data_IF_359987573618
#
_entry.id   IF_359987573618
#
_cell.length_a   1.000
_cell.length_b   1.000
_cell.length_c   1.000
_cell.angle_alpha   90.00
_cell.angle_beta   90.00
_cell.angle_gamma   90.00
#
_symmetry.space_group_name_H-M   'P 1'
#
loop_
_entity.id
_entity.type
_entity.pdbx_description
1 polymer ?
#
# COMPACT_ATOMS: atom_id res chain seq x y z
N UNK A 1 -82.57 -1.75 2.52
CA UNK A 1 -83.81 -1.83 2.67
C UNK A 1 -84.65 -1.52 1.69
N UNK A 2 -85.96 -2.78 1.23
CA UNK A 2 -86.38 -2.74 0.24
C UNK A 2 -87.92 -2.57 -0.16
N UNK A 3 -88.16 -2.14 -1.63
CA UNK A 3 -89.95 -1.87 -1.64
C UNK A 3 -90.45 -3.08 -1.19
N UNK A 4 -90.06 -3.72 -0.82
CA UNK A 4 -90.68 -5.37 -0.03
C UNK A 4 -91.18 -5.27 1.36
N UNK A 5 -90.79 -3.77 1.58
CA UNK A 5 -91.24 -3.19 3.20
C UNK A 5 -91.86 -2.40 3.07
N UNK A 6 -92.08 -1.80 2.17
CA UNK A 6 -92.90 -0.40 1.77
C UNK A 6 -94.27 -0.95 1.20
N UNK A 7 -94.25 -2.45 0.56
CA UNK A 7 -95.23 -3.07 0.18
C UNK A 7 -95.71 -3.83 1.55
N UNK A 8 -95.06 -4.33 2.18
CA UNK A 8 -95.40 -5.39 3.48
C UNK A 8 -96.52 -3.89 4.49
N UNK A 9 -95.94 -2.62 4.76
CA UNK A 9 -96.91 -1.68 5.08
C UNK A 9 -98.28 -0.78 4.67
N UNK A 10 -97.81 -1.58 3.10
CA UNK A 10 -98.92 -0.89 2.40
C UNK A 10 -100.34 -1.81 2.41
N UNK A 11 -100.26 -3.00 3.11
CA UNK A 11 -100.90 -4.14 2.91
C UNK A 11 -101.60 -4.17 4.39
N UNK A 12 -100.59 -4.03 4.94
CA UNK A 12 -100.96 -3.78 6.68
C UNK A 12 -102.10 -2.32 6.80
N UNK A 13 -101.70 -1.29 6.32
CA UNK A 13 -102.43 -0.37 6.33
C UNK A 13 -103.93 -0.61 6.13
N UNK A 14 -103.52 -1.07 4.82
CA UNK A 14 -105.31 -1.17 3.58
C UNK A 14 -106.17 -2.14 4.73
N UNK A 15 -105.09 -3.08 5.45
CA UNK A 15 -106.25 -4.21 6.78
C UNK A 15 -106.86 -3.25 7.61
N UNK A 16 -105.97 -2.36 8.46
CA UNK A 16 -105.88 -2.04 9.68
C UNK A 16 -105.71 -0.87 9.34
N UNK A 17 -106.82 0.33 9.09
CA UNK A 17 -106.79 1.50 8.83
C UNK A 17 -106.11 2.36 10.32
N UNK A 18 -105.42 2.60 10.94
CA UNK A 18 -104.88 3.24 12.26
C UNK A 18 -103.76 4.40 12.06
N UNK A 19 -104.12 5.36 12.40
CA UNK A 19 -103.31 6.54 11.88
C UNK A 19 -101.19 6.33 11.83
N UNK A 20 -101.39 5.36 13.17
CA UNK A 20 -99.57 4.70 13.51
C UNK A 20 -99.38 4.37 12.24
N UNK A 21 -100.09 2.90 11.46
CA UNK A 21 -99.85 2.13 10.47
C UNK A 21 -99.57 3.04 9.18
N UNK A 22 -100.60 4.14 8.90
CA UNK A 22 -99.92 4.98 7.97
C UNK A 22 -99.31 5.77 7.83
N UNK A 23 -98.87 6.38 9.34
CA UNK A 23 -97.79 7.20 9.76
C UNK A 23 -96.60 6.84 9.49
N UNK A 24 -96.22 4.70 9.16
CA UNK A 24 -95.70 4.23 9.49
C UNK A 24 -95.36 4.30 7.46
N UNK A 25 -96.12 3.46 7.32
CA UNK A 25 -95.89 3.64 5.55
C UNK A 25 -95.51 4.70 5.02
N UNK A 26 -96.25 6.22 5.25
CA UNK A 26 -95.62 6.99 4.77
C UNK A 26 -94.17 7.15 5.08
N UNK A 27 -93.80 7.43 5.94
CA UNK A 27 -92.38 7.43 6.96
C UNK A 27 -91.64 6.53 6.29
N UNK A 28 -91.79 5.11 5.79
CA UNK A 28 -90.96 4.78 4.82
C UNK A 28 -91.08 4.66 3.42
N UNK A 29 -92.02 4.97 2.91
CA UNK A 29 -92.01 5.73 1.74
C UNK A 29 -91.30 6.69 1.43
N UNK A 30 -91.30 7.61 2.07
CA UNK A 30 -90.54 9.21 2.22
C UNK A 30 -88.82 8.77 2.27
N UNK A 31 -88.17 7.76 3.14
CA UNK A 31 -87.31 7.03 3.13
C UNK A 31 -86.82 6.24 1.86
N UNK A 32 -87.69 5.63 1.40
CA UNK A 32 -87.51 4.77 0.26
C UNK A 32 -87.11 5.95 -0.60
N UNK A 33 -87.61 6.48 -0.96
CA UNK A 33 -87.86 7.72 -1.97
C UNK A 33 -86.69 9.09 -1.76
N UNK A 34 -86.33 9.02 -0.80
CA UNK A 34 -85.38 9.95 0.06
C UNK A 34 -83.84 8.84 -0.72
N UNK A 35 -83.60 7.86 -0.42
CA UNK A 35 -82.19 6.76 -0.90
C UNK A 35 -82.89 6.69 -2.49
N UNK A 36 -84.12 6.88 -3.21
CA UNK A 36 -83.87 5.90 -4.78
C UNK A 36 -83.39 7.91 -5.59
N UNK A 37 -83.39 8.90 -4.74
CA UNK A 37 -83.01 10.11 -5.11
C UNK A 37 -81.15 10.04 -4.75
N UNK A 38 -81.16 9.91 -3.74
CA UNK A 38 -79.65 9.73 -3.28
C UNK A 38 -78.75 8.62 -4.14
N UNK A 39 -79.32 7.51 -4.71
CA UNK A 39 -78.82 6.81 -5.33
C UNK A 39 -78.79 7.62 -6.77
N UNK A 40 -79.84 7.67 -7.25
CA UNK A 40 -79.98 8.43 -8.64
C UNK A 40 -78.82 9.79 -8.63
N UNK A 41 -78.99 10.56 -7.73
CA UNK A 41 -77.78 11.91 -7.50
C UNK A 41 -76.27 11.21 -7.40
N UNK A 42 -75.91 10.13 -7.02
CA UNK A 42 -74.69 9.49 -6.70
C UNK A 42 -74.39 8.63 -8.09
N UNK A 43 -75.50 8.45 -8.88
CA UNK A 43 -75.55 7.71 -10.30
C UNK A 43 -75.45 8.81 -11.30
N UNK A 44 -75.50 10.33 -11.12
CA UNK A 44 -75.52 11.02 -11.92
C UNK A 44 -74.02 12.00 -11.58
N UNK A 45 -74.04 11.87 -10.34
CA UNK A 45 -72.77 12.34 -10.39
C UNK A 45 -71.04 11.22 -10.89
N UNK A 46 -71.65 10.48 -11.01
CA UNK A 46 -70.68 9.30 -11.50
C UNK A 46 -70.46 9.33 -12.91
N UNK A 47 -71.84 9.63 -13.36
CA UNK A 47 -72.01 10.11 -15.21
C UNK A 47 -71.13 11.13 -15.24
N UNK A 48 -71.52 12.36 -14.90
CA UNK A 48 -70.91 13.60 -15.14
C UNK A 48 -68.95 13.22 -14.76
N UNK A 49 -68.89 12.83 -13.27
CA UNK A 49 -67.16 12.63 -12.91
C UNK A 49 -67.07 12.11 -14.49
N UNK A 50 -67.20 11.14 -14.77
CA UNK A 50 -66.70 10.11 -15.91
C UNK A 50 -66.58 11.00 -17.35
N UNK A 51 -67.88 11.74 -17.92
CA UNK A 51 -68.10 12.52 -18.94
C UNK A 51 -66.93 13.54 -18.75
N UNK A 52 -66.67 13.98 -17.34
CA UNK A 52 -65.71 14.97 -17.39
C UNK A 52 -64.15 13.98 -17.60
N UNK A 53 -64.10 13.13 -16.78
CA UNK A 53 -62.40 12.13 -17.19
C UNK A 53 -62.56 11.77 -18.51
N UNK A 54 -63.63 11.95 -19.42
CA UNK A 54 -63.59 11.42 -20.89
C UNK A 54 -63.20 12.61 -21.76
N UNK A 55 -63.94 13.71 -21.12
CA UNK A 55 -63.29 15.19 -21.71
C UNK A 55 -62.02 15.38 -21.62
N UNK A 56 -61.38 15.35 -20.41
CA UNK A 56 -59.79 15.65 -20.11
C UNK A 56 -59.10 14.71 -20.75
N UNK A 57 -59.62 13.07 -21.14
CA UNK A 57 -58.70 12.10 -22.04
C UNK A 57 -58.61 12.49 -23.16
N UNK A 58 -60.07 13.43 -23.55
CA UNK A 58 -60.24 13.68 -25.14
C UNK A 58 -59.11 15.06 -24.99
N UNK A 59 -58.91 16.21 -24.58
CA UNK A 59 -58.47 16.82 -24.40
C UNK A 59 -56.77 16.60 -24.68
N UNK A 60 -56.70 15.71 -23.38
CA UNK A 60 -55.21 14.95 -23.29
C UNK A 60 -54.77 14.55 -24.63
N UNK A 61 -56.25 13.88 -25.15
CA UNK A 61 -55.77 13.28 -26.76
C UNK A 61 -55.62 13.79 -27.43
N UNK A 62 -56.24 15.00 -27.64
CA UNK A 62 -56.25 16.07 -28.74
C UNK A 62 -54.99 16.87 -28.51
N UNK A 63 -54.27 16.84 -27.08
CA UNK A 63 -53.24 17.67 -26.42
C UNK A 63 -52.07 16.93 -27.43
N UNK A 64 -51.80 16.24 -27.10
CA UNK A 64 -51.15 14.70 -27.56
C UNK A 64 -50.88 14.29 -29.06
N UNK A 65 -52.25 14.48 -29.62
CA UNK A 65 -52.21 14.26 -31.32
C UNK A 65 -51.74 15.70 -32.27
N UNK A 66 -52.45 16.81 -30.70
CA UNK A 66 -51.50 18.59 -31.36
C UNK A 66 -49.95 18.13 -31.35
N UNK A 67 -49.64 17.94 -30.13
CA UNK A 67 -48.04 17.05 -30.15
C UNK A 67 -47.51 16.54 -30.93
N UNK A 68 -48.13 15.36 -31.66
CA UNK A 68 -47.82 14.53 -32.62
C UNK A 68 -48.23 14.49 -34.17
N UNK A 69 -48.80 16.29 -34.32
CA UNK A 69 -49.21 16.57 -35.80
C UNK A 69 -48.02 17.45 -36.31
N UNK A 70 -47.10 17.66 -35.63
CA UNK A 70 -45.61 17.63 -36.29
C UNK A 70 -45.51 16.50 -37.53
N UNK A 71 -46.00 16.33 -38.61
CA UNK A 71 -45.88 15.63 -39.67
C UNK A 71 -44.71 14.82 -39.65
N UNK A 72 -44.00 13.64 -39.99
CA UNK A 72 -42.47 13.23 -40.19
C UNK A 72 -42.04 14.33 -41.14
N UNK A 73 -41.14 15.23 -40.98
CA UNK A 73 -40.47 16.12 -41.82
C UNK A 73 -39.74 14.95 -42.31
N UNK A 74 -40.04 14.64 -43.56
CA UNK A 74 -38.80 13.93 -44.58
C UNK A 74 -38.05 15.55 -45.08
N UNK A 75 -36.56 14.67 -44.27
CA UNK A 75 -35.75 15.53 -44.14
C UNK A 75 -35.55 15.72 -45.62
N UNK A 76 -35.04 16.68 -45.90
CA UNK A 76 -34.40 17.28 -47.96
C UNK A 76 -33.11 16.52 -48.31
N UNK A 77 -32.93 16.08 -48.98
CA UNK A 77 -31.72 15.37 -49.56
C UNK A 77 -30.38 15.90 -48.91
N UNK A 78 -30.62 17.54 -49.17
CA UNK A 78 -29.77 18.53 -48.39
C UNK A 78 -29.40 18.37 -46.84
N UNK A 79 -30.15 18.37 -46.22
CA UNK A 79 -30.34 18.04 -45.02
C UNK A 79 -29.70 16.40 -44.27
N UNK A 80 -30.18 15.43 -45.26
CA UNK A 80 -29.23 14.01 -45.22
C UNK A 80 -28.04 14.24 -45.30
N UNK A 81 -27.49 15.06 -46.50
CA UNK A 81 -26.36 15.03 -47.05
C UNK A 81 -25.53 16.00 -46.12
N UNK A 82 -26.00 17.14 -45.33
CA UNK A 82 -25.30 17.85 -44.63
C UNK A 82 -25.39 16.59 -42.93
N UNK A 83 -26.08 16.03 -42.89
CA UNK A 83 -26.81 15.30 -41.49
C UNK A 83 -25.29 14.05 -41.65
N UNK A 84 -25.33 13.15 -42.73
CA UNK A 84 -24.00 12.38 -42.97
C UNK A 84 -22.67 12.69 -42.79
N UNK A 85 -22.37 14.15 -43.56
CA UNK A 85 -21.28 14.88 -43.96
C UNK A 85 -20.61 15.30 -42.12
N UNK A 86 -21.56 15.46 -41.40
CA UNK A 86 -21.63 16.25 -39.94
C UNK A 86 -21.40 15.05 -39.29
N UNK A 87 -22.03 13.63 -40.05
CA UNK A 87 -21.33 12.42 -38.53
C UNK A 87 -20.40 11.69 -39.12
N UNK A 88 -20.26 11.82 -40.19
CA UNK A 88 -18.68 11.15 -41.04
C UNK A 88 -17.67 12.36 -40.70
N UNK A 89 -17.62 13.15 -39.94
CA UNK A 89 -16.43 14.23 -39.49
C UNK A 89 -16.48 14.04 -38.44
N UNK A 90 -17.39 13.97 -37.80
CA UNK A 90 -17.33 13.30 -36.31
C UNK A 90 -16.54 11.94 -36.11
N UNK A 91 -17.11 10.96 -36.65
CA UNK A 91 -16.24 9.88 -36.19
C UNK A 91 -15.33 9.92 -36.74
N UNK A 92 -14.42 10.45 -37.67
CA UNK A 92 -13.74 10.32 -38.07
C UNK A 92 -12.30 11.11 -37.40
N UNK A 93 -13.09 12.69 -36.62
CA UNK A 93 -12.33 13.33 -35.86
C UNK A 93 -11.78 12.47 -34.26
N UNK A 94 -13.13 11.46 -33.92
CA UNK A 94 -12.98 10.18 -33.12
C UNK A 94 -12.30 9.12 -33.19
N UNK A 95 -12.06 8.89 -34.65
CA UNK A 95 -10.96 7.34 -34.89
C UNK A 95 -9.75 8.29 -34.97
N UNK A 96 -9.40 9.48 -35.57
CA UNK A 96 -7.96 9.77 -35.40
C UNK A 96 -7.54 10.49 -33.79
N UNK A 97 -8.72 10.71 -33.06
CA UNK A 97 -8.14 10.70 -31.90
C UNK A 97 -7.82 9.65 -30.69
N UNK A 98 -9.08 8.29 -31.29
CA UNK A 98 -8.50 7.11 -30.34
C UNK A 98 -7.16 6.55 -30.99
N UNK A 99 -7.03 6.51 -31.90
CA UNK A 99 -5.76 5.75 -32.87
C UNK A 99 -4.46 6.55 -32.08
N UNK A 100 -4.27 8.07 -31.95
CA UNK A 100 -3.23 8.52 -31.86
C UNK A 100 -3.01 8.05 -30.04
N UNK A 101 -4.09 8.13 -29.24
CA UNK A 101 -4.49 7.94 -27.98
C UNK A 101 -3.89 6.30 -27.33
N UNK A 102 -4.44 5.69 -28.59
CA UNK A 102 -3.96 4.11 -28.32
C UNK A 102 -2.31 3.82 -28.42
N UNK A 103 -2.20 4.69 -29.55
CA UNK A 103 -0.86 4.53 -29.98
C UNK A 103 0.20 4.97 -28.79
N UNK A 104 -0.19 6.08 -28.47
CA UNK A 104 0.57 7.01 -27.31
C UNK A 104 0.79 5.85 -25.90
N UNK A 105 -0.55 5.39 -25.45
CA UNK A 105 -0.52 4.22 -24.23
C UNK A 105 0.29 2.88 -24.63
N UNK A 106 0.42 2.95 -25.72
CA UNK A 106 1.49 1.37 -26.53
C UNK A 106 3.07 1.61 -26.06
N UNK A 107 3.15 2.87 -26.02
CA UNK A 107 4.73 3.16 -25.91
C UNK A 107 5.39 2.56 -24.47
N UNK A 108 6.28 1.65 -24.48
CA UNK A 108 7.61 1.68 -23.77
C UNK A 108 7.72 2.94 -22.72
N UNK A 109 8.20 2.46 -21.19
CA UNK A 109 8.63 3.41 -20.59
C UNK A 109 9.72 4.38 -20.94
N UNK A 110 10.52 4.42 -21.91
CA UNK A 110 11.79 4.45 -22.34
C UNK A 110 11.20 5.33 -23.73
N UNK A 111 10.19 5.09 -24.24
CA UNK A 111 10.09 5.12 -25.88
C UNK A 111 9.45 6.31 -25.95
N UNK A 112 8.42 6.78 -24.34
CA UNK A 112 7.34 7.36 -24.03
C UNK A 112 8.71 8.98 -24.15
N UNK A 113 9.11 8.45 -23.09
CA UNK A 113 10.20 9.82 -22.80
C UNK A 113 11.14 10.34 -24.18
N UNK A 114 10.52 10.16 -25.33
CA UNK A 114 11.52 10.58 -26.58
C UNK A 114 10.43 11.09 -27.18
N UNK A 115 9.24 10.67 -27.46
CA UNK A 115 8.01 10.90 -28.04
C UNK A 115 8.08 12.30 -27.74
N UNK A 116 6.92 12.95 -29.00
CA UNK A 116 7.27 14.51 -29.04
C UNK A 116 5.85 14.45 -28.89
N UNK A 117 5.18 15.45 -27.43
CA UNK A 117 4.49 15.13 -27.18
C UNK A 117 3.00 16.47 -27.02
N UNK A 118 3.78 17.17 -28.19
CA UNK A 118 3.10 18.91 -28.61
C UNK A 118 1.82 18.74 -29.02
N UNK A 119 1.31 17.44 -29.77
CA UNK A 119 -0.14 17.35 -30.45
C UNK A 119 -0.76 16.97 -29.37
N UNK A 120 -0.27 15.79 -28.38
CA UNK A 120 -1.48 15.26 -27.96
C UNK A 120 -1.24 16.25 -26.16
N UNK A 121 -0.56 16.76 -26.28
CA UNK A 121 -0.22 17.72 -25.38
C UNK A 121 -1.23 19.01 -25.15
N UNK A 122 -1.79 19.41 -26.62
CA UNK A 122 -2.48 20.50 -27.18
C UNK A 122 -4.02 19.87 -26.90
N UNK A 123 -3.76 18.75 -27.38
CA UNK A 123 -5.76 17.84 -27.21
C UNK A 123 -6.01 17.73 -26.01
N UNK A 124 -4.95 17.51 -25.02
CA UNK A 124 -5.45 17.45 -23.33
C UNK A 124 -5.20 18.85 -22.81
N UNK A 125 -5.27 19.51 -23.27
CA UNK A 125 -5.31 21.10 -22.84
C UNK A 125 -6.31 21.54 -23.24
N UNK A 126 -6.74 21.42 -23.92
CA UNK A 126 -8.30 21.88 -24.53
C UNK A 126 -9.22 20.75 -25.02
N UNK A 127 -9.01 19.80 -24.30
CA UNK A 127 -10.04 18.95 -23.91
C UNK A 127 -11.53 19.20 -23.91
N UNK A 128 -11.39 20.11 -22.77
CA UNK A 128 -13.21 20.51 -22.24
C UNK A 128 -14.05 21.41 -22.88
N UNK A 129 -12.98 22.20 -24.32
CA UNK A 129 -13.89 22.96 -25.31
C UNK A 129 -14.16 21.81 -26.07
N UNK A 130 -13.28 20.60 -26.68
CA UNK A 130 -13.19 19.95 -28.02
C UNK A 130 -14.48 18.66 -27.21
N UNK A 131 -14.90 18.54 -25.67
CA UNK A 131 -15.58 17.75 -25.32
C UNK A 131 -17.05 18.37 -25.09
N UNK A 132 -17.26 19.30 -25.29
CA UNK A 132 -18.23 20.32 -24.81
C UNK A 132 -19.11 20.31 -26.64
N UNK A 133 -18.15 20.94 -27.47
CA UNK A 133 -18.47 20.96 -28.94
C UNK A 133 -18.56 19.58 -29.18
N UNK A 134 -17.89 18.62 -29.45
CA UNK A 134 -18.47 17.49 -29.64
C UNK A 134 -19.81 16.66 -29.02
N UNK A 135 -19.91 16.85 -27.85
CA UNK A 135 -21.37 16.69 -27.44
C UNK A 135 -22.68 17.40 -27.57
N UNK A 136 -22.38 19.05 -28.04
CA UNK A 136 -23.25 19.73 -29.08
C UNK A 136 -24.06 19.20 -29.81
N UNK A 137 -22.47 18.88 -30.70
CA UNK A 137 -23.10 18.39 -31.88
C UNK A 137 -23.63 17.43 -32.46
N UNK A 138 -23.21 16.14 -31.11
CA UNK A 138 -23.96 14.75 -31.14
C UNK A 138 -25.77 15.21 -30.72
N UNK A 139 -25.12 15.80 -29.80
CA UNK A 139 -26.93 16.21 -29.33
C UNK A 139 -27.63 16.36 -30.28
N UNK A 140 -27.10 17.88 -31.48
CA UNK A 140 -28.06 18.28 -32.74
C UNK A 140 -28.36 17.27 -33.02
N UNK A 141 -27.34 16.45 -34.32
CA UNK A 141 -27.57 15.03 -34.89
C UNK A 141 -28.73 14.56 -34.06
N UNK A 142 -28.79 14.20 -32.97
CA UNK A 142 -29.62 13.26 -31.92
C UNK A 142 -31.08 14.20 -32.11
N UNK A 143 -30.86 14.91 -32.17
CA UNK A 143 -32.35 15.86 -32.50
C UNK A 143 -32.77 15.55 -33.72
N UNK A 144 -31.97 15.60 -35.14
CA UNK A 144 -32.57 15.15 -36.05
C UNK A 144 -33.05 14.13 -36.35
N UNK A 145 -32.06 13.23 -36.15
CA UNK A 145 -32.10 11.48 -36.06
C UNK A 145 -33.93 11.27 -35.31
N UNK A 146 -34.39 11.85 -34.11
CA UNK A 146 -35.76 11.67 -33.64
C UNK A 146 -36.52 12.51 -34.63
N UNK A 147 -36.47 13.82 -35.31
CA UNK A 147 -37.19 14.31 -35.95
C UNK A 147 -37.62 13.75 -37.02
N UNK A 148 -36.89 13.08 -37.45
CA UNK A 148 -36.42 12.30 -38.73
C UNK A 148 -37.37 10.57 -38.45
N UNK A 149 -38.38 10.75 -39.82
CA UNK A 149 -38.85 9.73 -39.94
C UNK A 149 -38.82 8.65 -40.20
N UNK A 150 -38.90 7.21 -39.68
CA UNK A 150 -38.58 6.01 -40.10
C UNK A 150 -38.57 5.23 -41.33
N UNK A 151 -38.29 6.28 -42.27
CA UNK A 151 -38.70 5.72 -43.57
C UNK A 151 -36.85 6.44 -43.94
N UNK A 152 -36.16 7.27 -42.97
CA UNK A 152 -34.65 7.67 -43.85
C UNK A 152 -34.01 7.22 -42.97
N UNK A 153 -32.92 5.91 -43.41
CA UNK A 153 -31.62 5.64 -43.46
C UNK A 153 -30.76 6.28 -42.52
N UNK A 154 -31.00 6.80 -41.43
CA UNK A 154 -29.84 7.67 -41.01
C UNK A 154 -28.85 6.75 -40.03
N UNK A 155 -27.31 7.03 -40.03
CA UNK A 155 -26.86 6.34 -39.30
C UNK A 155 -26.79 6.71 -37.78
N UNK A 156 -26.83 6.04 -36.81
CA UNK A 156 -27.76 5.80 -35.49
C UNK A 156 -26.21 6.90 -35.19
N UNK A 157 -26.66 7.84 -33.65
CA UNK A 157 -26.18 8.30 -33.38
C UNK A 157 -25.55 7.96 -32.10
N UNK A 158 -25.92 6.44 -32.01
CA UNK A 158 -25.50 5.67 -30.75
C UNK A 158 -23.70 5.50 -30.88
N UNK A 159 -23.18 5.25 -32.12
CA UNK A 159 -22.36 5.10 -32.45
C UNK A 159 -21.34 5.93 -31.75
N UNK A 160 -21.55 7.37 -32.15
CA UNK A 160 -21.08 8.46 -31.80
C UNK A 160 -20.37 8.58 -30.59
N UNK A 161 -22.04 8.70 -29.78
CA UNK A 161 -21.48 8.10 -27.96
C UNK A 161 -20.64 7.76 -27.95
N UNK A 162 -20.77 6.38 -28.39
CA UNK A 162 -19.64 5.26 -28.35
C UNK A 162 -18.16 4.92 -27.92
N UNK A 163 -18.22 6.10 -29.39
CA UNK A 163 -16.22 6.46 -29.87
C UNK A 163 -16.03 7.54 -28.94
N UNK A 164 -16.91 8.36 -28.50
CA UNK A 164 -16.64 9.53 -28.00
C UNK A 164 -16.46 9.25 -26.55
N UNK A 165 -16.79 8.23 -26.14
CA UNK A 165 -16.95 7.35 -24.63
C UNK A 165 -15.62 6.69 -24.32
N UNK A 166 -15.42 6.23 -25.24
CA UNK A 166 -14.31 5.32 -25.51
C UNK A 166 -12.59 6.59 -25.70
N UNK A 167 -12.94 7.37 -26.62
CA UNK A 167 -11.55 8.44 -26.63
C UNK A 167 -11.75 9.10 -25.19
N UNK A 168 -12.65 9.46 -24.17
CA UNK A 168 -12.90 9.88 -23.02
C UNK A 168 -12.31 8.95 -21.95
N UNK A 169 -12.04 7.63 -21.83
CA UNK A 169 -11.80 6.77 -21.59
C UNK A 169 -9.92 6.50 -21.45
N UNK A 170 -9.50 6.69 -23.13
CA UNK A 170 -8.31 7.01 -23.43
C UNK A 170 -7.80 7.94 -22.96
N UNK A 171 -8.56 9.08 -23.34
CA UNK A 171 -7.85 10.89 -22.71
C UNK A 171 -7.37 10.54 -21.00
N UNK A 172 -8.58 10.13 -20.57
CA UNK A 172 -8.36 9.91 -18.75
C UNK A 172 -6.57 9.21 -18.89
N UNK A 173 -6.39 8.15 -19.43
CA UNK A 173 -5.00 7.34 -18.85
C UNK A 173 -4.33 8.41 -19.14
N UNK A 174 -3.89 8.72 -21.02
CA UNK A 174 -3.10 9.51 -21.40
C UNK A 174 -2.84 10.61 -20.44
N UNK A 175 -3.83 11.56 -19.86
CA UNK A 175 -3.79 12.48 -19.19
C UNK A 175 -2.50 12.80 -17.90
N UNK A 176 -2.61 11.32 -17.20
CA UNK A 176 -1.73 10.82 -15.50
C UNK A 176 -0.47 10.82 -16.93
N UNK A 177 -0.34 9.84 -17.72
CA UNK A 177 1.25 10.04 -18.29
C UNK A 177 2.03 11.00 -18.69
N UNK A 178 1.21 11.85 -19.65
CA UNK A 178 1.50 13.12 -20.28
C UNK A 178 1.65 13.86 -19.18
N UNK A 179 0.83 14.24 -18.06
CA UNK A 179 1.09 15.17 -17.37
C UNK A 179 2.88 14.96 -16.30
N UNK A 180 2.96 13.88 -16.16
CA UNK A 180 3.79 13.27 -15.26
C UNK A 180 5.32 13.50 -16.25
N UNK A 181 4.90 13.33 -17.39
CA UNK A 181 6.92 13.44 -18.29
C UNK A 181 6.34 14.60 -18.28
N UNK A 182 5.63 15.29 -18.37
CA UNK A 182 5.14 16.81 -18.85
C UNK A 182 6.00 17.43 -17.22
N UNK A 183 5.97 16.75 -16.32
CA UNK A 183 6.61 17.07 -14.97
C UNK A 183 7.85 17.06 -14.94
N UNK A 184 8.02 15.67 -15.23
CA UNK A 184 9.47 15.30 -15.69
C UNK A 184 10.32 16.34 -16.79
N UNK A 185 10.01 16.91 -17.38
CA UNK A 185 10.69 17.29 -18.59
C UNK A 185 10.69 18.56 -18.13
N UNK A 186 10.15 19.35 -16.87
CA UNK A 186 9.56 20.35 -16.20
C UNK A 186 10.97 20.74 -15.33
N UNK A 187 10.97 19.54 -14.84
CA UNK A 187 11.69 19.72 -13.44
C UNK A 187 12.86 19.06 -13.71
N UNK A 188 13.18 18.57 -15.16
CA UNK A 188 14.97 18.07 -15.42
C UNK A 188 15.16 20.17 -15.71
N UNK A 189 15.06 21.00 -15.53
CA UNK A 189 15.71 22.66 -15.93
C UNK A 189 17.05 22.45 -14.91
N UNK A 190 18.26 22.82 -15.70
CA UNK A 190 19.15 23.18 -14.56
C UNK A 190 19.18 23.34 -13.51
N UNK A 191 18.15 24.85 -13.12
CA UNK A 191 17.67 24.42 -11.90
C UNK A 191 17.55 23.53 -10.58
N UNK A 192 16.87 22.69 -10.99
CA UNK A 192 16.55 21.57 -9.77
C UNK A 192 18.17 20.28 -10.23
N UNK A 193 18.52 20.28 -10.88
CA UNK A 193 19.90 19.78 -11.24
C UNK A 193 20.89 20.43 -10.09
N UNK A 194 20.90 22.20 -9.76
CA UNK A 194 21.77 23.01 -9.43
C UNK A 194 21.57 22.35 -7.79
N UNK A 195 20.32 22.80 -7.81
CA UNK A 195 19.60 22.36 -6.12
C UNK A 195 19.87 20.75 -5.59
N UNK A 196 19.46 20.00 -6.38
CA UNK A 196 20.31 18.72 -6.38
C UNK A 196 21.53 18.67 -5.57
N UNK A 197 22.30 19.19 -6.96
CA UNK A 197 24.17 19.07 -6.53
C UNK A 197 24.17 20.24 -5.52
N UNK A 198 23.79 20.46 -5.40
CA UNK A 198 24.03 21.89 -3.70
C UNK A 198 23.47 20.83 -2.36
N UNK A 199 22.73 19.97 -2.47
CA UNK A 199 21.75 19.48 -1.44
C UNK A 199 22.98 18.14 -1.31
N UNK A 200 23.63 17.33 -2.19
CA UNK A 200 23.66 16.46 -2.65
C UNK A 200 25.63 16.89 -2.07
N UNK A 201 26.32 17.83 -2.36
CA UNK A 201 27.46 18.19 -1.55
C UNK A 201 27.81 18.79 -0.12
N UNK A 202 26.12 18.86 0.28
CA UNK A 202 26.08 19.41 2.09
C UNK A 202 26.20 18.23 2.47
N UNK A 203 25.44 17.09 2.16
CA UNK A 203 25.55 16.29 2.50
C UNK A 203 27.20 15.17 2.63
N UNK A 204 27.61 14.83 1.74
CA UNK A 204 29.25 14.91 1.14
C UNK A 204 30.09 15.90 2.38
N UNK A 205 30.08 16.75 2.27
CA UNK A 205 30.83 17.57 2.93
C UNK A 205 30.48 17.42 4.34
N UNK A 206 28.96 17.11 4.92
CA UNK A 206 29.13 16.18 6.06
C UNK A 206 29.83 15.23 6.45
N UNK A 207 29.60 14.35 5.56
CA UNK A 207 30.21 12.81 5.54
C UNK A 207 32.16 12.97 6.03
N UNK A 208 32.44 13.96 5.23
CA UNK A 208 33.86 14.31 5.09
C UNK A 208 34.07 14.93 6.56
N UNK A 209 33.75 16.43 7.00
CA UNK A 209 34.17 16.27 8.30
C UNK A 209 33.79 15.54 9.47
N UNK A 210 32.92 14.55 9.19
CA UNK A 210 32.44 13.66 10.39
C UNK A 210 33.61 12.61 10.62
N UNK A 211 34.38 12.27 9.44
CA UNK A 211 35.74 11.30 8.74
C UNK A 211 36.69 11.85 9.56
N UNK A 212 36.91 13.18 9.32
CA UNK A 212 37.78 13.89 9.38
C UNK A 212 37.87 13.76 11.34
N UNK A 213 36.57 14.34 11.84
CA UNK A 213 36.88 14.04 13.53
C UNK A 213 36.66 13.09 14.00
N UNK A 214 36.44 11.85 13.35
CA UNK A 214 36.52 10.33 13.45
C UNK A 214 37.83 10.28 13.50
N UNK A 215 39.24 10.49 12.28
CA UNK A 215 40.43 9.86 12.45
C UNK A 215 41.09 10.59 13.31
N UNK A 216 40.18 11.72 13.96
CA UNK A 216 41.68 12.46 15.09
C UNK A 216 41.61 11.75 16.56
N UNK A 217 39.97 10.95 16.48
CA UNK A 217 39.73 10.36 18.11
C UNK A 217 40.43 8.80 18.00
N UNK A 218 41.48 9.27 19.00
CA UNK A 218 42.23 7.80 19.73
C UNK A 218 41.95 7.39 21.04
N UNK A 219 41.35 7.51 21.69
CA UNK A 219 40.66 7.26 23.34
C UNK A 219 39.28 6.31 23.41
N UNK A 220 39.40 5.50 23.48
CA UNK A 220 37.42 4.40 23.66
C UNK A 220 36.62 5.09 23.94
N UNK A 221 36.82 5.89 24.70
CA UNK A 221 35.62 6.92 25.93
C UNK A 221 35.37 8.33 24.21
N UNK A 222 35.98 9.13 23.73
CA UNK A 222 35.58 9.51 23.13
C UNK A 222 35.22 8.88 21.40
N UNK A 223 35.37 8.03 21.13
CA UNK A 223 35.06 7.12 20.07
C UNK A 223 33.62 6.32 20.24
N UNK A 224 33.45 6.25 21.70
CA UNK A 224 32.06 5.81 22.15
C UNK A 224 31.24 6.73 21.97
N UNK A 225 31.39 8.43 22.50
CA UNK A 225 30.46 9.61 22.46
C UNK A 225 30.80 9.62 21.13
N UNK A 226 31.65 9.87 20.14
CA UNK A 226 31.13 9.96 18.99
C UNK A 226 30.22 9.15 18.23
N UNK A 227 30.28 7.60 18.64
CA UNK A 227 29.61 6.75 17.91
C UNK A 227 27.59 6.66 18.23
N UNK A 228 27.68 7.33 19.80
CA UNK A 228 26.64 7.73 20.13
C UNK A 228 26.11 8.36 19.46
N UNK A 229 27.06 9.57 19.10
CA UNK A 229 26.30 10.89 18.46
C UNK A 229 25.84 10.68 17.33
N UNK A 230 26.82 9.56 16.36
CA UNK A 230 26.49 9.40 15.37
C UNK A 230 25.56 8.25 15.30
N UNK A 231 24.86 7.60 15.68
CA UNK A 231 23.95 6.75 16.20
C UNK A 231 22.56 7.50 15.76
N UNK A 232 22.90 8.43 16.82
CA UNK A 232 21.68 9.48 16.68
C UNK A 232 21.16 10.74 15.68
N UNK A 233 22.28 10.45 15.01
CA UNK A 233 22.30 11.58 14.11
C UNK A 233 21.38 10.49 12.27
N UNK A 234 21.83 9.26 12.61
CA UNK A 234 21.38 7.79 11.32
C UNK A 234 19.72 8.21 10.63
N UNK A 235 18.78 8.68 11.96
CA UNK A 235 17.42 8.36 11.35
C UNK A 235 17.45 9.81 10.28
N UNK A 236 18.13 10.95 11.10
CA UNK A 236 17.84 12.53 10.03
C UNK A 236 18.80 12.38 9.13
N UNK A 237 19.80 11.76 8.58
CA UNK A 237 20.72 11.69 7.91
C UNK A 237 19.97 10.60 6.61
N UNK A 238 19.04 9.66 7.46
CA UNK A 238 18.27 8.73 6.35
C UNK A 238 17.18 9.23 5.31
N UNK A 239 16.27 10.63 6.61
CA UNK A 239 15.33 11.03 6.08
C UNK A 239 15.97 12.04 4.79
N UNK A 240 17.02 12.69 4.87
CA UNK A 240 17.85 13.77 4.24
C UNK A 240 18.47 12.59 2.68
N UNK A 241 18.67 11.97 2.78
CA UNK A 241 19.14 10.85 1.90
C UNK A 241 17.81 10.15 1.03
N UNK A 242 17.12 9.88 1.44
CA UNK A 242 15.68 9.86 1.12
C UNK A 242 14.75 10.93 0.62
N UNK A 243 15.41 11.69 0.95
CA UNK A 243 14.57 13.83 0.25
C UNK A 243 15.25 13.67 -1.42
N UNK A 244 16.97 13.24 -1.20
CA UNK A 244 18.05 13.30 -2.05
C UNK A 244 17.25 12.33 -3.69
N UNK A 245 16.67 10.81 -2.70
CA UNK A 245 16.02 9.59 -3.56
C UNK A 245 15.25 10.40 -4.62
N UNK A 246 14.14 10.80 -3.68
CA UNK A 246 12.80 11.05 -4.51
C UNK A 246 13.12 12.57 -5.11
N UNK A 247 14.22 13.14 -4.98
CA UNK A 247 14.57 14.39 -5.81
C UNK A 247 15.82 13.80 -7.41
N UNK A 248 15.99 12.87 -7.21
CA UNK A 248 16.72 12.20 -8.00
C UNK A 248 16.09 11.64 -9.25
N UNK A 249 14.27 10.76 -8.72
CA UNK A 249 13.78 10.09 -9.69
C UNK A 249 13.59 11.03 -10.99
N UNK A 250 12.82 11.99 -10.63
CA UNK A 250 12.92 13.22 -11.69
C UNK A 250 14.17 13.69 -12.95
N UNK A 251 15.22 13.18 -12.10
CA UNK A 251 16.71 14.06 -12.86
C UNK A 251 17.25 12.63 -13.13
N UNK A 252 17.14 11.33 -13.26
CA UNK A 252 17.64 10.18 -13.66
C UNK A 252 18.09 10.18 -14.39
N UNK A 253 17.83 10.64 -15.71
CA UNK A 253 18.44 10.49 -17.16
C UNK A 253 19.93 10.93 -17.12
N UNK A 254 20.29 12.14 -16.53
CA UNK A 254 21.35 12.39 -15.99
C UNK A 254 22.55 12.37 -15.11
N UNK A 255 23.67 11.98 -16.18
CA UNK A 255 24.44 11.46 -15.88
C UNK A 255 25.43 12.38 -14.10
N UNK A 256 25.48 13.10 -14.25
CA UNK A 256 26.24 13.59 -13.24
C UNK A 256 25.56 13.75 -12.20
N UNK A 257 23.82 13.73 -12.17
CA UNK A 257 23.09 13.35 -11.29
C UNK A 257 23.70 11.71 -10.98
N UNK A 258 23.04 10.82 -11.29
CA UNK A 258 23.33 9.13 -11.04
C UNK A 258 24.79 9.48 -10.19
N UNK A 259 26.06 10.21 -11.02
CA UNK A 259 27.65 10.10 -10.27
C UNK A 259 27.68 10.32 -9.23
N UNK A 260 26.95 11.71 -8.72
CA UNK A 260 26.87 12.43 -7.43
C UNK A 260 26.04 11.73 -6.53
N UNK A 261 25.01 11.09 -7.00
CA UNK A 261 23.76 10.34 -5.92
C UNK A 261 24.81 8.79 -5.85
N UNK A 262 25.66 7.99 -6.72
CA UNK A 262 26.46 6.96 -6.20
C UNK A 262 27.66 7.86 -5.14
N UNK A 263 28.44 9.20 -5.46
CA UNK A 263 29.64 9.39 -4.47
C UNK A 263 29.05 9.79 -3.13
N UNK A 264 28.00 9.97 -2.71
CA UNK A 264 27.27 10.38 -1.38
C UNK A 264 26.94 9.58 -0.62
N UNK A 265 26.23 8.34 -1.86
CA UNK A 265 26.51 6.92 -0.98
C UNK A 265 26.91 6.37 -0.47
N UNK A 266 28.12 6.23 -1.17
CA UNK A 266 29.53 6.12 -1.01
C UNK A 266 30.21 6.29 0.57
N UNK A 267 30.15 7.87 0.71
CA UNK A 267 31.13 8.51 1.42
C UNK A 267 29.87 8.38 2.96
N UNK A 268 28.86 8.19 2.36
CA UNK A 268 28.18 7.43 3.95
C UNK A 268 28.31 6.33 4.48
N UNK A 269 28.22 5.22 3.48
CA UNK A 269 28.74 3.78 3.91
C UNK A 269 30.32 3.62 4.45
N UNK A 270 31.03 4.66 3.70
CA UNK A 270 32.49 4.30 4.40
C UNK A 270 32.36 5.46 5.99
N UNK A 271 31.52 6.08 6.16
CA UNK A 271 31.92 6.90 7.50
C UNK A 271 31.31 5.76 8.56
N UNK A 272 30.46 5.36 8.04
CA UNK A 272 29.45 4.09 9.00
C UNK A 272 30.18 3.02 8.96
N UNK A 273 31.32 2.47 8.05
CA UNK A 273 32.46 1.14 8.16
C UNK A 273 33.59 1.76 8.71
N UNK A 274 33.94 3.30 8.71
CA UNK A 274 35.10 3.59 9.43
C UNK A 274 34.75 3.66 10.83
N UNK A 275 33.60 4.67 10.88
CA UNK A 275 32.93 4.25 12.69
C UNK A 275 33.12 3.02 13.26
N UNK A 276 32.83 1.75 13.08
CA UNK A 276 32.65 0.47 13.04
C UNK A 276 34.08 0.18 13.42
N UNK A 277 34.31 0.19 12.37
CA UNK A 277 35.78 -0.50 12.42
C UNK A 277 36.79 0.33 13.30
N UNK A 278 36.79 1.36 13.66
CA UNK A 278 37.68 2.46 14.36
C UNK A 278 37.46 1.91 16.25
N UNK A 279 35.54 2.26 16.22
CA UNK A 279 35.76 1.75 18.01
C UNK A 279 35.91 0.25 17.76
N UNK A 280 35.88 -0.78 17.08
CA UNK A 280 36.03 -2.14 16.79
C UNK A 280 37.57 -2.29 17.73
N UNK A 281 38.41 -1.99 16.80
CA UNK A 281 39.97 -1.55 17.06
C UNK A 281 40.24 -1.24 18.40
N UNK A 282 39.49 0.36 19.06
CA UNK A 282 39.42 0.43 20.06
C UNK A 282 39.26 -0.54 20.75
N UNK A 283 38.09 -1.69 21.06
CA UNK A 283 37.52 -2.13 21.97
C UNK A 283 38.70 -3.32 21.98
N UNK A 284 38.95 -3.81 21.16
CA UNK A 284 39.62 -5.18 20.89
C UNK A 284 40.78 -4.94 22.06
N UNK A 285 42.02 -3.36 21.28
CA UNK A 285 43.08 -2.90 22.14
C UNK A 285 42.79 -2.71 23.37
N UNK A 286 41.45 -1.95 23.90
CA UNK A 286 41.16 -1.81 25.41
C UNK A 286 41.26 -3.57 26.13
N UNK A 287 40.01 -4.45 25.40
CA UNK A 287 39.72 -5.71 25.79
C UNK A 287 41.05 -6.33 26.28
N UNK A 288 42.16 -6.44 25.15
CA UNK A 288 43.40 -7.29 25.50
C UNK A 288 44.09 -6.59 26.60
N UNK A 289 44.28 -5.33 27.14
CA UNK A 289 44.62 -4.50 28.08
C UNK A 289 44.21 -5.00 29.47
N UNK A 290 42.60 -5.00 29.10
CA UNK A 290 42.24 -5.23 30.81
C UNK A 290 42.66 -6.73 31.51
N UNK A 291 43.22 -7.51 30.89
CA UNK A 291 43.29 -8.94 31.34
C UNK A 291 42.00 -9.71 31.72
N UNK A 292 40.77 -9.18 31.01
CA UNK A 292 39.66 -9.49 32.33
C UNK A 292 39.25 -11.10 31.44
N UNK A 293 39.24 -11.26 30.28
CA UNK A 293 39.49 -12.86 29.83
C UNK A 293 40.07 -13.87 30.33
N UNK A 294 41.23 -13.60 30.38
CA UNK A 294 42.40 -13.82 31.93
C UNK A 294 41.82 -15.05 32.70
N UNK A 295 41.31 -13.75 33.87
CA UNK A 295 40.75 -13.66 35.15
C UNK A 295 39.27 -14.75 34.88
N UNK A 296 38.69 -13.74 33.94
CA UNK A 296 37.65 -14.99 33.82
C UNK A 296 37.71 -16.29 33.61
N UNK A 297 38.91 -17.15 32.88
CA UNK A 297 39.99 -18.06 32.88
C UNK A 297 39.99 -18.82 33.54
N UNK A 298 40.80 -17.79 34.55
CA UNK A 298 41.48 -18.31 35.89
C UNK A 298 39.76 -18.52 36.48
N UNK A 299 38.73 -17.85 37.17
CA UNK A 299 37.73 -17.45 37.33
C UNK A 299 37.52 -19.42 37.25
N UNK A 300 36.62 -19.50 35.95
CA UNK A 300 36.05 -20.72 35.37
C UNK A 300 37.15 -22.33 35.94
N UNK A 301 38.17 -22.25 35.32
CA UNK A 301 38.93 -23.05 35.74
C UNK A 301 39.31 -23.97 36.61
N UNK A 302 39.41 -22.44 37.34
CA UNK A 302 40.34 -22.91 38.85
C UNK A 302 39.44 -22.34 40.38
N UNK A 303 38.76 -21.25 40.48
CA UNK A 303 37.90 -20.62 41.38
C UNK A 303 37.03 -21.02 41.96
N UNK A 304 36.03 -21.32 40.39
CA UNK A 304 34.49 -21.46 40.85
C UNK A 304 34.21 -22.82 41.05
N UNK A 305 35.03 -24.26 40.55
CA UNK A 305 34.58 -25.59 40.92
C UNK A 305 35.67 -25.57 42.68
N UNK A 306 36.10 -24.97 42.79
CA UNK A 306 36.56 -24.40 44.68
C UNK A 306 35.45 -24.11 45.54
N UNK A 307 35.04 -22.76 45.14
CA UNK A 307 34.25 -22.46 45.73
C UNK A 307 32.88 -23.05 45.74
N UNK A 308 32.21 -23.95 44.57
CA UNK A 308 30.99 -24.54 44.98
C UNK A 308 30.98 -25.61 45.37
N UNK A 309 32.35 -26.21 45.40
CA UNK A 309 32.63 -27.38 46.25
C UNK A 309 32.54 -27.19 47.81
N UNK A 310 33.44 -25.41 48.11
CA UNK A 310 33.16 -25.15 49.42
C UNK A 310 31.62 -24.68 49.95
N UNK A 311 31.14 -24.34 49.22
CA UNK A 311 29.28 -24.09 49.25
C UNK A 311 28.63 -25.13 49.62
N UNK A 312 28.82 -26.17 48.79
CA UNK A 312 28.17 -27.27 49.00
C UNK A 312 28.68 -28.25 50.18
N UNK A 313 29.81 -27.99 50.77
CA UNK A 313 30.57 -28.12 51.68
C UNK A 313 29.87 -28.02 53.25
N UNK A 314 29.59 -26.30 53.28
CA UNK A 314 29.06 -25.91 54.13
C UNK A 314 27.79 -25.89 54.33
N UNK A 315 26.78 -26.37 53.38
CA UNK A 315 25.50 -26.70 53.60
C UNK A 315 25.15 -28.08 54.08
N UNK A 316 26.18 -28.84 53.68
CA UNK A 316 25.70 -29.77 53.94
C UNK A 316 26.48 -30.04 55.54
N UNK A 317 27.46 -29.35 56.30
CA UNK A 317 27.46 -29.45 57.31
C UNK A 317 26.28 -28.59 57.95
N UNK A 318 26.04 -27.71 58.01
CA UNK A 318 24.62 -26.81 58.75
C UNK A 318 23.93 -27.46 58.44
N UNK A 319 23.36 -28.50 57.70
CA UNK A 319 22.49 -29.75 57.52
C UNK A 319 22.15 -30.19 58.96
N UNK A 320 23.14 -30.51 59.61
CA UNK A 320 23.39 -31.36 60.33
C UNK A 320 23.15 -30.40 61.79
N UNK A 321 23.42 -29.54 61.79
CA UNK A 321 23.21 -28.63 62.93
C UNK A 321 22.30 -27.94 62.50
N UNK A 322 20.62 -28.32 62.40
CA UNK A 322 19.67 -26.83 61.91
C UNK A 322 19.29 -26.65 63.52
N UNK A 323 19.69 -26.47 64.53
CA UNK A 323 18.70 -26.45 65.95
C UNK A 323 19.55 -24.93 65.95
N UNK A 324 19.96 -24.33 65.85
CA UNK A 324 20.69 -23.08 65.97
C UNK A 324 20.28 -22.33 64.79
N UNK A 325 19.79 -20.83 65.16
CA UNK A 325 18.94 -19.70 64.47
C UNK A 325 20.18 -19.41 63.41
N UNK A 326 21.51 -19.75 63.65
CA UNK A 326 22.87 -19.01 62.71
C UNK A 326 22.84 -19.83 61.68
N UNK A 327 22.75 -21.37 62.42
CA UNK A 327 23.27 -22.90 61.02
C UNK A 327 21.76 -21.86 59.90
N UNK A 328 20.71 -22.07 60.52
CA UNK A 328 19.48 -21.63 59.38
C UNK A 328 20.21 -19.97 58.45
N UNK A 329 20.46 -19.11 59.21
CA UNK A 329 20.66 -17.90 58.52
C UNK A 329 22.19 -18.36 57.11
N UNK A 330 22.68 -19.10 57.85
CA UNK A 330 24.17 -19.47 57.08
C UNK A 330 23.46 -19.95 55.82
N UNK A 331 22.63 -21.27 56.46
CA UNK A 331 22.47 -21.88 55.08
C UNK A 331 21.70 -21.68 53.84
N UNK A 332 21.22 -20.66 54.49
CA UNK A 332 20.03 -19.49 53.55
C UNK A 332 20.70 -18.97 52.41
N UNK A 333 22.20 -18.19 53.17
CA UNK A 333 23.06 -17.30 52.58
C UNK A 333 23.65 -18.25 51.87
N UNK A 334 24.29 -19.29 52.14
CA UNK A 334 24.79 -20.29 51.01
C UNK A 334 23.76 -20.50 49.98
N UNK A 335 22.29 -21.00 50.14
CA UNK A 335 21.50 -21.45 49.06
C UNK A 335 21.81 -19.95 48.16
N UNK A 336 22.03 -18.27 48.52
CA UNK A 336 22.11 -17.54 48.18
C UNK A 336 23.21 -17.34 46.84
N UNK A 337 23.80 -17.61 47.48
CA UNK A 337 25.60 -17.48 47.09
C UNK A 337 25.78 -18.47 45.57
N UNK A 338 25.07 -20.06 46.16
CA UNK A 338 25.13 -20.99 44.70
C UNK A 338 24.49 -20.70 43.59
N UNK A 339 23.41 -19.80 43.59
CA UNK A 339 22.69 -19.37 42.67
C UNK A 339 23.13 -18.46 41.97
N UNK A 340 23.95 -17.19 42.72
CA UNK A 340 24.55 -16.28 42.31
C UNK A 340 26.14 -16.38 41.66
N UNK A 341 26.81 -17.70 42.46
CA UNK A 341 27.75 -18.10 41.30
C UNK A 341 27.40 -19.15 40.20
N UNK A 342 26.09 -19.72 39.72
CA UNK A 342 26.01 -19.90 38.34
C UNK A 342 25.67 -19.07 37.53
N UNK A 343 25.01 -18.18 38.01
CA UNK A 343 24.81 -16.39 37.15
C UNK A 343 26.15 -16.46 36.55
N UNK A 344 26.80 -15.89 37.65
CA UNK A 344 28.59 -15.46 37.66
C UNK A 344 29.39 -15.98 36.72
N UNK A 345 29.15 -17.53 37.17
CA UNK A 345 30.09 -18.27 36.15
C UNK A 345 29.76 -18.71 34.52
N UNK A 346 28.11 -17.91 34.51
CA UNK A 346 28.06 -18.64 33.21
C UNK A 346 28.56 -16.98 32.24
N UNK A 347 28.18 -15.88 32.91
CA UNK A 347 28.88 -14.73 32.74
C UNK A 347 30.39 -14.99 32.61
N UNK A 348 31.44 -15.32 33.03
CA UNK A 348 32.65 -15.73 33.10
C UNK A 348 33.35 -16.66 32.13
N UNK A 349 32.48 -17.94 32.04
CA UNK A 349 32.88 -18.72 30.99
C UNK A 349 32.43 -18.05 29.59
N UNK A 350 31.21 -17.04 29.49
CA UNK A 350 30.98 -16.46 28.21
C UNK A 350 32.55 -15.22 27.96
N UNK A 351 32.71 -14.55 28.81
CA UNK A 351 34.15 -13.75 28.93
C UNK A 351 35.24 -14.43 28.47
N UNK A 352 35.60 -15.37 29.22
CA UNK A 352 36.69 -16.03 28.89
C UNK A 352 36.90 -16.62 27.25
N UNK A 353 36.07 -16.56 26.65
CA UNK A 353 36.28 -17.21 25.17
C UNK A 353 35.88 -16.16 24.25
N UNK A 354 36.26 -14.59 24.74
CA UNK A 354 36.01 -13.58 23.71
C UNK A 354 36.67 -13.42 22.51
N UNK A 355 37.98 -13.42 22.62
CA UNK A 355 38.66 -13.44 21.79
C UNK A 355 38.68 -14.48 20.27
N UNK A 356 38.50 -15.94 21.02
CA UNK A 356 37.94 -16.94 20.16
C UNK A 356 36.53 -16.43 19.53
N UNK A 357 35.73 -16.28 19.90
CA UNK A 357 34.40 -15.45 19.36
C UNK A 357 34.57 -14.28 18.50
N UNK A 358 35.38 -13.30 18.67
CA UNK A 358 35.45 -12.31 18.02
C UNK A 358 36.19 -12.95 16.59
N UNK A 359 37.32 -13.92 16.72
CA UNK A 359 38.13 -14.34 15.70
C UNK A 359 37.37 -15.11 14.65
N UNK A 360 36.35 -15.93 14.95
CA UNK A 360 35.24 -16.44 14.59
C UNK A 360 34.73 -15.64 13.62
N UNK A 361 34.06 -14.48 14.16
CA UNK A 361 33.19 -13.55 13.50
C UNK A 361 34.24 -12.71 12.71
N UNK A 362 35.26 -12.34 12.62
CA UNK A 362 35.94 -11.54 11.85
C UNK A 362 35.77 -11.88 10.07
N UNK A 363 36.09 -12.50 9.82
CA UNK A 363 35.82 -13.01 8.09
C UNK A 363 34.63 -12.81 7.86
N UNK A 364 33.07 -12.91 8.73
CA UNK A 364 32.50 -12.57 8.45
C UNK A 364 31.78 -11.06 8.11
N UNK A 365 32.43 -10.30 9.18
CA UNK A 365 32.10 -8.90 9.48
C UNK A 365 33.34 -7.96 8.07
N UNK A 366 34.58 -9.10 7.73
CA UNK A 366 35.38 -8.44 6.67
C UNK A 366 34.68 -8.83 5.00
N UNK A 367 33.60 -10.10 5.29
CA UNK A 367 33.23 -10.10 3.46
C UNK A 367 31.83 -8.84 3.55
N UNK A 368 31.06 -8.52 4.76
CA UNK A 368 29.98 -7.71 4.28
C UNK A 368 30.40 -6.17 4.60
N UNK A 369 31.69 -6.11 4.77
CA UNK A 369 32.82 -4.70 5.03
C UNK A 369 33.09 -4.59 3.57
N UNK A 370 33.57 -6.01 2.69
CA UNK A 370 33.89 -5.63 1.59
C UNK A 370 32.51 -5.75 0.12
N UNK A 371 31.65 -6.53 0.91
CA UNK A 371 30.10 -6.05 0.00
C UNK A 371 29.68 -5.03 0.05
N UNK A 372 29.19 -4.50 1.02
CA UNK A 372 29.12 -3.10 1.81
C UNK A 372 29.88 -2.09 0.52
N UNK A 373 30.98 -2.20 0.17
CA UNK A 373 31.78 -1.05 -0.23
C UNK A 373 31.88 -1.87 -2.37
N UNK A 374 31.19 -2.63 -2.47
CA UNK A 374 30.91 -3.13 -3.94
C UNK A 374 30.11 -2.08 -4.59
N UNK A 375 30.65 -2.08 -5.88
CA UNK A 375 30.37 -1.51 -7.05
C UNK A 375 28.44 -1.59 -7.21
N UNK A 376 28.15 -3.07 -7.15
CA UNK A 376 26.79 -3.18 -7.06
C UNK A 376 25.57 -2.77 -5.72
N UNK A 377 26.65 -3.04 -4.68
CA UNK A 377 25.66 -2.37 -3.64
C UNK A 377 25.84 -0.65 -3.71
N UNK A 378 26.41 -0.53 -4.39
CA UNK A 378 26.52 1.12 -3.96
C UNK A 378 25.64 1.50 -5.29
N UNK A 379 25.75 0.83 -6.13
CA UNK A 379 24.46 1.12 -7.19
C UNK A 379 23.25 0.94 -6.77
N UNK A 380 23.08 -0.74 -6.08
CA UNK A 380 21.18 -0.82 -5.68
C UNK A 380 20.98 0.62 -4.56
N UNK A 381 21.69 0.91 -4.00
CA UNK A 381 21.60 1.51 -2.71
C UNK A 381 21.05 3.12 -3.09
N UNK A 382 21.79 3.39 -4.72
CA UNK A 382 21.76 5.05 -5.21
C UNK A 382 20.47 4.78 -6.30
N UNK A 383 19.88 3.66 -6.41
CA UNK A 383 19.25 3.51 -7.99
C UNK A 383 17.82 2.54 -7.70
N UNK A 384 16.86 2.60 -6.87
CA UNK A 384 15.80 2.27 -6.52
C UNK A 384 15.27 1.78 -7.88
N UNK A 385 15.25 2.61 -9.38
CA UNK A 385 14.48 2.53 -10.01
C UNK A 385 15.65 1.59 -11.58
N UNK A 386 16.78 1.04 -11.33
CA UNK A 386 16.92 -0.14 -11.68
C UNK A 386 16.19 -1.38 -11.51
N UNK A 387 14.89 -1.02 -10.98
CA UNK A 387 14.08 -2.40 -10.98
C UNK A 387 12.89 -2.65 -11.82
N UNK A 388 13.93 -2.08 -13.32
CA UNK A 388 12.96 -2.50 -14.51
C UNK A 388 13.07 -3.74 -14.96
N UNK A 389 14.09 -4.73 -14.48
CA UNK A 389 15.01 -5.84 -14.83
C UNK A 389 15.16 -7.48 -14.00
N UNK A 390 13.47 -7.47 -13.68
CA UNK A 390 13.33 -8.96 -12.58
C UNK A 390 14.20 -9.22 -11.24
N UNK A 391 15.30 -8.53 -11.12
CA UNK A 391 16.86 -8.80 -10.35
C UNK A 391 16.24 -8.51 -8.85
N UNK A 392 14.93 -7.62 -8.42
CA UNK A 392 14.75 -7.40 -7.28
C UNK A 392 14.19 -8.59 -6.44
N UNK A 393 13.64 -9.33 -7.01
CA UNK A 393 12.86 -10.47 -6.45
C UNK A 393 14.06 -11.54 -5.58
N UNK A 394 15.20 -11.25 -5.99
CA UNK A 394 16.27 -12.58 -5.49
C UNK A 394 17.33 -11.68 -4.63
N UNK A 395 17.77 -10.30 -5.45
CA UNK A 395 18.47 -9.73 -4.17
C UNK A 395 17.86 -8.81 -3.13
N UNK A 396 16.32 -8.78 -3.06
CA UNK A 396 16.19 -8.48 -1.52
C UNK A 396 15.42 -9.94 -0.89
N UNK A 397 14.85 -10.85 -1.90
CA UNK A 397 14.96 -12.00 -1.10
C UNK A 397 16.28 -12.55 -0.48
N UNK A 398 17.92 -12.96 -1.44
CA UNK A 398 19.20 -12.79 -0.95
C UNK A 398 18.96 -12.43 0.63
N UNK A 399 19.07 -10.32 0.69
CA UNK A 399 18.67 -9.46 1.65
C UNK A 399 17.90 -10.28 2.94
N UNK A 400 16.84 -10.73 3.06
CA UNK A 400 15.86 -11.20 3.66
C UNK A 400 16.25 -12.06 4.13
N UNK A 401 16.91 -13.32 3.35
CA UNK A 401 17.65 -14.50 4.00
C UNK A 401 18.70 -14.48 4.75
N UNK A 402 19.52 -13.43 4.05
CA UNK A 402 20.47 -12.98 4.73
C UNK A 402 19.97 -12.61 6.50
N UNK A 403 19.34 -11.57 6.11
CA UNK A 403 18.95 -11.19 7.56
C UNK A 403 18.33 -12.43 8.65
N UNK A 404 17.52 -12.90 8.07
CA UNK A 404 16.75 -14.00 8.67
C UNK A 404 17.65 -15.24 9.04
N UNK A 405 18.99 -15.15 8.09
CA UNK A 405 19.78 -16.23 8.66
C UNK A 405 20.98 -15.52 9.43
N UNK A 406 20.85 -14.22 9.61
CA UNK A 406 21.58 -13.34 10.90
C UNK A 406 21.18 -13.81 11.82
N UNK A 407 19.36 -13.54 12.17
CA UNK A 407 18.74 -13.50 13.23
C UNK A 407 18.54 -14.94 13.97
N UNK A 408 18.66 -15.63 12.78
CA UNK A 408 18.62 -17.17 13.30
C UNK A 408 20.04 -18.24 13.79
N UNK A 409 20.99 -17.36 12.78
CA UNK A 409 22.65 -18.01 13.68
C UNK A 409 23.05 -17.22 15.14
N UNK A 410 22.75 -15.94 15.17
CA UNK A 410 22.58 -14.73 16.10
C UNK A 410 21.74 -15.18 17.53
N UNK A 411 20.50 -16.47 17.38
CA UNK A 411 20.09 -16.73 18.43
C UNK A 411 21.64 -18.05 18.45
N UNK A 412 22.31 -18.32 19.83
CA UNK A 412 23.37 -18.82 20.92
C UNK A 412 22.59 -20.20 20.53
N UNK A 413 21.45 -20.75 20.39
CA UNK A 413 21.46 -22.67 20.42
C UNK A 413 21.77 -23.01 19.05
N UNK A 414 21.89 -22.07 17.37
CA UNK A 414 21.98 -23.04 16.05
C UNK A 414 23.69 -22.70 16.06
N UNK A 415 24.57 -22.27 16.66
CA UNK A 415 25.85 -22.17 16.64
C UNK A 415 26.37 -23.48 17.90
N UNK A 416 26.03 -23.20 19.26
CA UNK A 416 25.94 -24.88 19.72
C UNK A 416 25.52 -25.76 19.59
N UNK A 417 24.58 -25.96 18.35
CA UNK A 417 24.28 -27.57 17.41
C UNK A 417 25.32 -28.08 16.53
N UNK A 418 25.99 -26.22 16.09
CA UNK A 418 26.80 -26.91 15.05
C UNK A 418 28.33 -27.59 15.72
N UNK A 419 28.17 -26.96 17.04
CA UNK A 419 29.70 -27.40 17.47
C UNK A 419 29.67 -28.66 17.90
N UNK A 420 28.06 -28.87 18.49
CA UNK A 420 28.07 -30.61 18.82
C UNK A 420 27.81 -31.85 18.01
N UNK A 421 27.57 -30.91 16.48
CA UNK A 421 27.08 -32.18 14.91
C UNK A 421 28.96 -32.06 15.03
N UNK A 422 30.10 -30.99 15.28
CA UNK A 422 30.96 -31.39 14.60
C UNK A 422 31.97 -31.67 15.65
N UNK A 423 31.44 -32.20 16.99
CA UNK A 423 31.95 -32.76 18.27
C UNK A 423 31.56 -34.60 17.63
N UNK A 424 30.64 -35.19 17.22
CA UNK A 424 30.06 -36.17 17.39
C UNK A 424 30.69 -36.66 15.92
N UNK A 425 30.91 -35.61 15.09
CA UNK A 425 31.34 -35.92 13.93
C UNK A 425 33.11 -36.11 14.16
N UNK A 426 33.78 -35.20 14.45
CA UNK A 426 35.51 -35.84 15.14
C UNK A 426 35.05 -37.05 15.65
N UNK A 427 34.37 -37.19 16.51
CA UNK A 427 34.23 -38.72 17.12
C UNK A 427 33.91 -39.74 16.26
N UNK A 428 33.18 -39.84 15.25
CA UNK A 428 32.66 -40.81 14.18
C UNK A 428 33.98 -40.87 13.43
N UNK A 429 34.39 -39.53 12.83
CA UNK A 429 36.05 -39.96 11.92
C UNK A 429 36.93 -40.62 13.13
N UNK A 430 37.54 -40.44 14.56
CA UNK A 430 38.22 -41.07 15.55
C UNK A 430 38.08 -42.15 15.52
N UNK A 431 36.80 -42.73 15.71
CA UNK A 431 35.68 -44.16 15.52
C UNK A 431 36.12 -45.02 14.45
N UNK A 432 36.07 -44.25 13.53
CA UNK A 432 35.99 -44.55 11.91
C UNK A 432 37.70 -44.90 11.60
N UNK A 433 38.81 -43.86 12.18
CA UNK A 433 40.04 -43.80 12.27
C UNK A 433 40.74 -44.76 13.26
N UNK A 434 40.35 -44.51 14.08
CA UNK A 434 40.74 -46.45 15.03
C UNK A 434 40.71 -48.06 14.46
N UNK A 435 39.39 -47.74 13.60
CA UNK A 435 39.03 -49.12 12.71
C UNK A 435 39.85 -49.25 11.07
N UNK A 436 39.79 -48.31 10.96
CA UNK A 436 41.00 -48.23 9.37
C UNK A 436 42.37 -48.07 9.53
N UNK A 437 42.73 -47.67 10.81
CA UNK A 437 44.32 -48.12 11.46
C UNK A 437 44.29 -48.47 12.59
N UNK A 438 43.51 -49.55 13.02
CA UNK A 438 44.07 -50.09 14.27
C UNK A 438 45.74 -50.41 15.06
N UNK A 439 45.87 -49.10 15.74
CA UNK A 439 47.30 -49.35 16.40
C UNK A 439 47.79 -50.61 16.13
N UNK A 440 48.95 -51.01 15.22
CA UNK A 440 49.45 -51.98 15.60
C UNK A 440 50.37 -52.45 16.57
N UNK A 441 49.69 -53.34 17.41
CA UNK A 441 50.42 -53.91 18.17
C UNK A 441 50.63 -55.29 17.76
N UNK A 442 51.55 -55.65 17.26
CA UNK A 442 52.30 -56.97 17.19
C UNK A 442 53.59 -57.06 16.02
#
# INVERSE_FOLDING_TARGET
MSLSEVERLQELADRQPTEENYEALVSEQLLFLERQLGIKAEAEGRAEAAQEKAKQLREEMEGLRRLNTSAPTTLSAEQQEEYCAKWTSLLKEFGVRKEVLSFLLSYSAEDFKQAELSTVSHWLDTWTTFFASAESSVRRLKKVERESARANVLPPTQHLYDALDEVCRLQLQARTLVGRERYRRSSSSEEFIQDFMDSQRQLREWCRKQRETLAKLTALGDLIEFNNSFYSNVPVMDSNFLVLMEQSEALMSNLRVQDALQEVNREWVMLALEAYSKLQVAATKAHSSSRLEQLCREWTQTMSPKLHRLLLSAQSVLAQNSDASEAERLSTTCERLLKEHEAHDVVCTHLADFTVREECVRPHVDALKAELQSSLTSTVLSFPHYDAAGVPADYRSRMEELQEWIDVKSQKGTYMKLLERLEMTKVIIKEHADVLFPDGGS
#
